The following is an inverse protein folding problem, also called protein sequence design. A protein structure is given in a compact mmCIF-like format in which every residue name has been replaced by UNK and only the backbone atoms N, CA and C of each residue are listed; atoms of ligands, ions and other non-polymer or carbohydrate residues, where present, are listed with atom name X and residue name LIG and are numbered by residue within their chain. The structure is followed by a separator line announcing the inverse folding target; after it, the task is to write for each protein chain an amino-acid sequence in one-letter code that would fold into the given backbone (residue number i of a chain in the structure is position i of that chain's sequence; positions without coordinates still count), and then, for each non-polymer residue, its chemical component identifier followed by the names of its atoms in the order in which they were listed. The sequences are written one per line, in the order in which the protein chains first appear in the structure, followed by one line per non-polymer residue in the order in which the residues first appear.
data_IF_912384909569
#
_entry.id   IF_912384909569
#
_cell.length_a   1.000
_cell.length_b   1.000
_cell.length_c   1.000
_cell.angle_alpha   90.00
_cell.angle_beta   90.00
_cell.angle_gamma   90.00
#
_symmetry.space_group_name_H-M   'P 1'
#
loop_
_entity.id
_entity.type
_entity.pdbx_description
1 polymer ?
#
# COMPACT_ATOMS: atom_id res chain seq x y z
N UNK A 1 -36.41 1.95 27.41
CA UNK A 1 -35.22 2.95 27.28
C UNK A 1 -34.00 2.73 27.27
N UNK A 2 -32.95 1.47 27.95
CA UNK A 2 -32.02 1.29 27.69
C UNK A 2 -31.17 1.14 26.14
N UNK A 3 -32.08 0.83 25.40
CA UNK A 3 -31.58 0.40 24.03
C UNK A 3 -30.71 1.82 23.44
N UNK A 4 -31.66 2.71 23.29
CA UNK A 4 -31.21 4.18 22.61
C UNK A 4 -29.50 4.74 22.97
N UNK A 5 -29.76 4.62 24.13
CA UNK A 5 -28.18 5.36 24.41
C UNK A 5 -26.80 4.32 24.26
N UNK A 6 -27.30 2.99 24.19
CA UNK A 6 -26.02 2.14 23.68
C UNK A 6 -25.72 2.47 22.44
N UNK A 7 -26.12 2.93 21.20
CA UNK A 7 -26.27 3.88 20.06
C UNK A 7 -25.39 4.76 19.55
N UNK A 8 -25.23 5.66 20.50
CA UNK A 8 -24.52 7.19 20.33
C UNK A 8 -23.08 6.57 20.80
N UNK A 9 -22.87 5.13 21.33
CA UNK A 9 -21.34 5.49 21.76
C UNK A 9 -20.76 4.26 21.01
N UNK A 10 -21.55 3.30 20.32
CA UNK A 10 -20.81 2.32 19.30
C UNK A 10 -19.33 3.35 18.04
N UNK A 11 -18.61 2.05 18.44
CA UNK A 11 -17.55 2.74 17.68
C UNK A 11 -16.29 3.62 18.57
N UNK A 12 -16.67 4.20 19.35
CA UNK A 12 -16.13 5.52 19.86
C UNK A 12 -14.73 5.14 20.60
N UNK A 13 -14.61 3.90 21.20
CA UNK A 13 -13.08 3.31 21.98
C UNK A 13 -12.15 2.91 20.77
N UNK A 14 -12.90 2.59 19.92
CA UNK A 14 -12.59 1.77 18.65
C UNK A 14 -11.62 2.92 17.81
N UNK A 15 -12.60 4.28 18.04
CA UNK A 15 -12.21 5.65 17.41
C UNK A 15 -10.94 5.88 17.90
N UNK A 16 -11.09 6.50 19.19
CA UNK A 16 -10.21 6.44 20.67
C UNK A 16 -8.75 5.88 20.79
N UNK A 17 -9.29 4.49 20.26
CA UNK A 17 -7.77 3.67 20.19
C UNK A 17 -6.68 4.56 18.65
N UNK A 18 -7.48 4.25 17.85
CA UNK A 18 -6.79 4.25 16.59
C UNK A 18 -6.24 6.00 16.67
N UNK A 19 -6.40 7.06 17.10
CA UNK A 19 -6.20 8.44 17.93
C UNK A 19 -5.03 8.60 18.56
N UNK A 20 -5.55 7.51 20.06
CA UNK A 20 -4.18 7.50 20.19
C UNK A 20 -3.06 7.23 20.13
N UNK A 21 -3.23 5.64 18.86
CA UNK A 21 -2.20 5.18 18.28
C UNK A 21 -1.59 5.85 17.43
N UNK A 22 -1.99 7.30 16.76
CA UNK A 22 -1.43 7.96 15.12
C UNK A 22 -2.01 9.11 16.20
N UNK A 23 -1.19 9.96 17.04
CA UNK A 23 -1.72 11.21 17.82
C UNK A 23 -1.26 12.54 16.45
N UNK A 24 -0.18 12.45 15.49
CA UNK A 24 0.07 12.90 14.99
C UNK A 24 -0.95 12.88 13.41
N UNK A 25 -1.62 11.66 12.99
CA UNK A 25 -2.45 12.16 12.29
C UNK A 25 -3.69 12.44 12.30
N UNK A 26 -4.54 12.39 13.79
CA UNK A 26 -5.37 12.43 14.47
C UNK A 26 -5.92 13.52 15.23
N UNK A 27 -6.70 13.99 15.35
CA UNK A 27 -7.17 15.31 16.40
C UNK A 27 -8.72 15.06 16.96
N UNK A 28 -9.32 15.45 18.22
CA UNK A 28 -9.94 15.60 18.75
C UNK A 28 -11.28 15.38 17.83
N UNK A 29 -11.56 16.14 16.79
CA UNK A 29 -12.68 16.50 15.98
C UNK A 29 -12.64 15.10 15.33
N UNK A 30 -12.14 14.17 14.89
CA UNK A 30 -12.23 12.23 14.55
C UNK A 30 -13.43 11.60 15.49
N UNK A 31 -13.60 11.99 16.58
CA UNK A 31 -14.97 11.27 17.15
C UNK A 31 -16.11 12.37 16.80
N UNK A 32 -16.14 13.71 16.92
CA UNK A 32 -16.99 14.49 16.46
C UNK A 32 -17.29 13.79 14.87
N UNK A 33 -16.33 13.38 13.78
CA UNK A 33 -16.86 13.03 12.46
C UNK A 33 -17.11 11.64 12.57
N UNK A 34 -16.73 10.80 13.35
CA UNK A 34 -17.66 9.72 13.76
C UNK A 34 -18.99 9.55 14.03
N UNK A 35 -19.19 10.83 14.76
CA UNK A 35 -20.65 10.55 15.29
C UNK A 35 -21.76 11.40 14.30
N UNK A 36 -21.24 12.04 13.62
CA UNK A 36 -22.02 13.03 12.81
C UNK A 36 -22.29 11.81 11.07
N UNK A 37 -20.91 11.07 10.84
CA UNK A 37 -20.89 9.62 9.73
C UNK A 37 -22.15 9.43 10.25
N UNK A 38 -21.83 8.26 11.18
CA UNK A 38 -23.06 7.09 11.91
C UNK A 38 -24.20 7.46 11.61
N UNK A 39 -24.37 9.09 12.16
CA UNK A 39 -25.89 9.70 11.96
C UNK A 39 -26.20 9.87 10.22
N UNK A 40 -25.67 10.02 9.50
CA UNK A 40 -25.00 9.96 8.06
C UNK A 40 -25.90 8.81 7.23
N UNK A 41 -25.20 7.27 7.85
CA UNK A 41 -25.45 6.42 7.74
C UNK A 41 -26.74 5.68 8.27
N UNK A 42 -27.07 5.90 9.58
CA UNK A 42 -28.51 5.66 9.63
C UNK A 42 -29.84 5.97 8.79
N UNK A 43 -29.06 7.67 8.66
CA UNK A 43 -30.47 8.39 7.70
C UNK A 43 -30.42 7.70 6.10
N UNK A 44 -29.21 7.29 5.74
CA UNK A 44 -28.67 6.83 4.49
C UNK A 44 -29.82 5.23 4.31
N UNK A 45 -29.76 4.33 5.38
CA UNK A 45 -30.62 3.25 5.60
C UNK A 45 -31.94 3.59 5.96
N UNK A 46 -32.25 4.27 6.30
CA UNK A 46 -33.51 4.94 6.14
C UNK A 46 -34.61 5.14 4.85
N UNK A 47 -33.46 5.73 4.28
CA UNK A 47 -33.90 6.61 3.37
C UNK A 47 -34.04 5.56 1.80
N UNK A 48 -33.07 4.69 1.93
CA UNK A 48 -33.19 4.24 0.68
C UNK A 48 -33.89 2.47 0.69
N UNK A 49 -34.79 2.05 -0.41
CA UNK A 49 -35.09 1.03 -1.32
C UNK A 49 -34.74 0.50 -1.76
N UNK A 50 -33.21 0.86 -2.05
CA UNK A 50 -32.30 0.22 -3.00
C UNK A 50 -30.92 -0.30 -2.15
N UNK A 51 -29.79 -1.34 -3.10
CA UNK A 51 -29.13 -2.02 -2.47
C UNK A 51 -28.59 -1.33 -1.28
N UNK A 52 -28.37 -3.02 0.08
CA UNK A 52 -27.45 -2.66 0.95
C UNK A 52 -26.13 -2.30 0.25
N UNK A 53 -25.12 -1.65 0.36
CA UNK A 53 -24.08 -1.49 0.22
C UNK A 53 -23.31 -2.20 1.52
N UNK A 54 -22.42 -3.11 0.83
CA UNK A 54 -21.25 -3.76 1.34
C UNK A 54 -20.41 -2.38 2.61
N UNK A 55 -20.40 -3.51 3.63
CA UNK A 55 -19.17 -2.23 4.51
C UNK A 55 -17.60 -1.68 3.66
N UNK A 56 -16.94 -2.53 2.58
CA UNK A 56 -16.09 -2.22 1.98
C UNK A 56 -17.00 -1.30 1.13
N UNK A 57 -17.77 -1.67 0.48
CA UNK A 57 -17.88 -0.67 -0.53
C UNK A 57 -18.53 1.02 0.14
N UNK A 58 -18.94 1.27 1.70
CA UNK A 58 -19.13 2.48 2.22
C UNK A 58 -17.52 2.91 2.47
N UNK A 59 -16.77 2.34 2.64
CA UNK A 59 -15.38 2.67 2.89
C UNK A 59 -14.72 3.10 1.56
N UNK A 60 -14.81 2.43 0.35
CA UNK A 60 -14.52 2.76 -1.05
C UNK A 60 -15.17 4.33 -1.14
N UNK A 61 -16.16 4.60 -0.95
CA UNK A 61 -17.23 5.57 -1.42
C UNK A 61 -16.53 6.44 -0.61
N UNK A 62 -16.41 6.34 0.88
CA UNK A 62 -16.32 7.77 1.64
C UNK A 62 -14.91 8.01 1.31
N UNK A 63 -13.95 7.53 0.34
CA UNK A 63 -12.33 7.76 0.19
C UNK A 63 -12.18 8.63 -1.42
N UNK A 64 -13.38 7.86 -2.61
CA UNK A 64 -13.15 8.15 -3.82
C UNK A 64 -14.64 9.60 -3.62
N UNK A 65 -15.34 9.84 -2.87
CA UNK A 65 -16.19 10.74 -3.33
C UNK A 65 -15.57 12.18 -2.87
N UNK A 66 -15.07 13.19 -3.95
CA UNK A 66 -14.86 14.30 -2.86
C UNK A 66 -15.13 14.79 -2.22
N UNK A 67 -16.70 14.98 -1.96
CA UNK A 67 -17.89 15.45 -1.21
C UNK A 67 -17.48 14.89 0.45
N UNK A 68 -17.52 13.53 0.23
CA UNK A 68 -18.22 13.04 1.06
C UNK A 68 -16.68 13.06 1.94
N UNK A 69 -15.11 12.62 1.24
CA UNK A 69 -13.78 12.90 1.82
C UNK A 69 -13.74 14.64 2.67
N UNK A 70 -14.50 15.52 1.89
CA UNK A 70 -14.17 17.22 2.16
C UNK A 70 -14.94 16.87 3.19
N UNK A 71 -16.41 16.32 3.49
CA UNK A 71 -16.91 16.45 4.94
C UNK A 71 -16.57 15.65 6.01
N UNK A 72 -15.73 14.69 5.86
CA UNK A 72 -15.17 14.11 6.75
C UNK A 72 -13.54 13.19 6.30
N UNK A 73 -13.00 14.74 6.58
CA UNK A 73 -11.16 14.34 6.03
C UNK A 73 -10.78 13.21 6.65
N UNK A 74 -10.96 13.11 8.44
CA UNK A 74 -9.98 12.72 9.19
C UNK A 74 -10.19 11.31 9.27
N UNK A 75 -12.15 10.95 8.90
CA UNK A 75 -12.52 9.77 8.91
C UNK A 75 -12.12 8.79 7.23
N UNK A 76 -11.61 9.83 6.39
CA UNK A 76 -11.15 9.38 5.04
C UNK A 76 -9.75 9.05 4.98
N UNK A 77 -8.82 9.41 5.74
CA UNK A 77 -7.63 8.86 6.28
C UNK A 77 -7.53 7.85 6.97
N UNK A 78 -8.44 7.57 8.00
CA UNK A 78 -8.43 6.46 8.68
C UNK A 78 -9.28 5.30 8.06
N UNK A 79 -9.85 5.06 7.04
CA UNK A 79 -10.10 4.37 6.02
C UNK A 79 -9.07 4.09 4.67
N UNK A 80 -8.66 5.07 4.53
CA UNK A 80 -7.38 4.76 3.43
C UNK A 80 -6.58 3.69 4.33
N UNK A 81 -5.99 4.17 5.08
CA UNK A 81 -5.69 3.19 6.32
C UNK A 81 -5.80 2.03 6.03
N UNK A 82 -6.85 2.12 6.34
CA UNK A 82 -7.71 0.74 7.23
C UNK A 82 -7.86 -0.43 5.51
N UNK A 83 -7.96 0.22 4.18
CA UNK A 83 -8.03 -0.09 2.85
C UNK A 83 -6.45 -0.51 2.61
N UNK A 84 -5.88 -0.04 3.06
CA UNK A 84 -3.99 -0.65 2.50
C UNK A 84 -3.32 -1.50 3.63
N UNK A 85 -4.19 -1.96 5.32
CA UNK A 85 -4.07 -3.16 5.77
C UNK A 85 -4.01 -4.47 4.83
N UNK A 86 -3.33 -5.38 4.90
CA UNK A 86 -3.42 -6.31 4.33
C UNK A 86 -4.44 -7.47 5.37
N UNK A 87 -5.96 -7.21 4.90
CA UNK A 87 -6.75 -8.29 5.20
C UNK A 87 -6.60 -9.41 5.28
N UNK A 88 -6.01 -10.25 4.30
CA UNK A 88 -5.60 -11.69 4.00
C UNK A 88 -4.51 -12.06 4.10
N UNK A 89 -4.13 -13.08 4.53
CA UNK A 89 -3.09 -14.03 4.97
C UNK A 89 -2.71 -14.13 3.30
N UNK A 90 -3.62 -14.59 1.90
CA UNK A 90 -3.28 -15.07 0.70
C UNK A 90 -2.06 -13.89 0.64
N UNK A 91 -1.85 -12.86 0.19
CA UNK A 91 -0.77 -11.97 -0.34
C UNK A 91 0.46 -12.68 0.73
N UNK A 92 0.88 -12.73 2.01
CA UNK A 92 1.87 -13.18 3.14
C UNK A 92 2.28 -14.72 2.72
N UNK A 93 0.88 -15.43 2.38
CA UNK A 93 1.45 -16.57 1.79
C UNK A 93 1.97 -16.88 0.58
N UNK A 94 1.87 -16.23 0.02
CA UNK A 94 2.09 -15.74 -2.00
C UNK A 94 3.94 -15.68 -1.69
N UNK A 95 3.97 -14.40 -0.61
CA UNK A 95 5.51 -14.13 -0.30
C UNK A 95 6.16 -15.09 0.06
N UNK A 96 5.20 -16.05 1.24
CA UNK A 96 6.43 -16.93 1.76
C UNK A 96 6.89 -18.31 0.87
N UNK A 97 5.55 -18.41 -0.32
CA UNK A 97 5.70 -19.29 -1.28
C UNK A 97 6.99 -18.95 -2.25
N UNK A 98 7.16 -17.56 -2.78
CA UNK A 98 8.22 -17.21 -3.67
C UNK A 98 9.32 -17.45 -2.20
N UNK A 99 9.33 -16.99 -1.44
CA UNK A 99 10.89 -16.59 -0.38
C UNK A 99 11.29 -18.52 -0.20
N UNK A 100 10.54 -19.53 0.22
CA UNK A 100 10.34 -20.94 -0.52
C UNK A 100 11.11 -21.50 -1.38
N UNK A 101 10.94 -20.90 -2.70
CA UNK A 101 10.93 -21.26 -4.66
C UNK A 101 12.49 -21.25 -4.12
N UNK A 102 13.18 -19.41 -3.71
CA UNK A 102 14.54 -18.95 -3.56
C UNK A 102 15.20 -19.64 -2.45
N UNK A 103 15.02 -19.99 -1.01
CA UNK A 103 15.78 -20.46 -0.02
C UNK A 103 15.41 -22.21 -0.56
N UNK A 104 15.71 -22.99 -1.74
CA UNK A 104 15.96 -24.27 -1.81
C UNK A 104 16.59 -25.29 -0.51
N UNK A 105 16.63 -26.36 -0.33
CA UNK A 105 17.67 -26.64 0.51
C UNK A 105 19.31 -26.86 0.04
N UNK A 106 19.32 -26.47 -1.18
CA UNK A 106 20.98 -26.33 -1.71
C UNK A 106 21.33 -24.85 -1.55
N UNK A 107 20.32 -23.88 -1.36
CA UNK A 107 20.27 -22.53 -1.68
C UNK A 107 19.88 -21.44 -0.30
N UNK A 108 20.01 -22.12 0.58
CA UNK A 108 19.55 -21.84 2.12
C UNK A 108 20.69 -21.09 2.82
N UNK A 109 21.40 -20.52 2.38
CA UNK A 109 22.94 -19.51 3.12
C UNK A 109 22.59 -18.27 1.93
N UNK A 110 21.60 -17.80 1.93
CA UNK A 110 21.60 -16.32 1.44
C UNK A 110 21.44 -15.20 2.61
N UNK A 111 21.99 -14.27 2.38
CA UNK A 111 21.79 -12.97 3.33
C UNK A 111 20.91 -12.20 3.25
N UNK A 112 20.19 -11.79 4.26
CA UNK A 112 18.78 -11.33 4.40
C UNK A 112 18.61 -10.08 3.21
N UNK A 113 19.76 -9.25 2.81
CA UNK A 113 19.97 -8.26 1.64
C UNK A 113 20.11 -9.44 0.61
N UNK A 114 20.79 -10.19 0.11
CA UNK A 114 20.77 -10.91 -0.95
C UNK A 114 19.58 -11.59 -1.45
N UNK A 115 18.53 -12.25 -0.33
CA UNK A 115 17.26 -12.59 -0.34
C UNK A 115 16.02 -11.38 -0.70
N UNK A 116 16.17 -10.63 0.33
CA UNK A 116 15.72 -9.51 -0.01
C UNK A 116 15.32 -8.91 -1.72
N UNK A 117 16.65 -8.77 -2.19
CA UNK A 117 16.67 -8.62 -3.58
C UNK A 117 16.13 -9.76 -4.81
N UNK A 118 16.12 -10.63 -4.27
CA UNK A 118 15.78 -12.19 -5.14
C UNK A 118 14.04 -11.84 -5.02
N UNK A 119 13.68 -11.92 -3.65
CA UNK A 119 11.98 -11.52 -3.41
C UNK A 119 11.68 -10.44 -4.14
N UNK A 120 12.39 -9.53 -4.46
CA UNK A 120 11.98 -8.57 -4.97
C UNK A 120 11.84 -9.04 -6.79
N UNK A 121 12.89 -8.95 -7.27
CA UNK A 121 12.79 -9.38 -8.72
C UNK A 121 11.48 -10.75 -8.67
N UNK A 122 12.11 -11.81 -7.83
CA UNK A 122 10.47 -12.75 -7.96
C UNK A 122 9.04 -12.45 -8.37
N UNK A 123 9.02 -11.46 -7.45
CA UNK A 123 7.54 -10.81 -6.98
C UNK A 123 7.21 -9.43 -7.94
N UNK A 124 8.06 -8.77 -8.11
CA UNK A 124 8.13 -7.04 -9.40
C UNK A 124 8.32 -7.47 -10.51
N UNK A 125 9.22 -8.55 -10.84
CA UNK A 125 10.48 -8.76 -11.79
C UNK A 125 9.30 -9.26 -13.34
N UNK A 126 10.17 -8.98 -14.52
CA UNK A 126 8.96 -9.31 -15.52
C UNK A 126 9.19 -11.13 -15.47
N UNK A 127 7.95 -11.29 -15.72
CA UNK A 127 7.76 -12.81 -15.95
C UNK A 127 8.36 -13.45 -16.83
N UNK A 128 8.96 -13.12 -17.92
CA UNK A 128 10.05 -13.88 -18.49
C UNK A 128 11.55 -12.84 -18.75
N UNK A 129 12.26 -13.07 -18.31
CA UNK A 129 13.41 -12.53 -17.82
C UNK A 129 13.87 -13.09 -19.74
N UNK A 130 14.06 -12.42 -20.74
CA UNK A 130 14.86 -12.57 -22.06
C UNK A 130 16.52 -11.91 -21.75
N UNK A 131 16.87 -12.55 -22.61
CA UNK A 131 18.47 -12.55 -22.67
C UNK A 131 18.75 -10.77 -22.92
N UNK A 132 18.65 -10.25 -23.38
CA UNK A 132 18.24 -8.67 -23.25
C UNK A 132 18.17 -7.94 -22.02
N UNK A 133 17.37 -8.53 -21.50
CA UNK A 133 17.22 -8.14 -20.25
C UNK A 133 17.93 -8.73 -19.14
N UNK A 134 18.41 -10.18 -19.31
CA UNK A 134 19.58 -10.14 -18.24
C UNK A 134 20.91 -9.82 -18.33
N UNK A 135 21.27 -9.21 -19.45
CA UNK A 135 22.48 -8.87 -20.00
C UNK A 135 22.36 -6.65 -19.30
N UNK A 136 21.14 -6.38 -19.52
CA UNK A 136 20.72 -5.32 -19.15
C UNK A 136 21.10 -5.08 -17.52
N UNK A 137 20.09 -6.04 -16.77
CA UNK A 137 20.46 -6.16 -15.79
C UNK A 137 21.64 -6.56 -14.81
N UNK A 138 22.18 -7.02 -15.73
CA UNK A 138 23.83 -7.57 -15.10
C UNK A 138 24.62 -6.45 -15.73
N UNK A 139 24.85 -5.84 -16.80
CA UNK A 139 25.05 -4.35 -17.02
C UNK A 139 25.13 -3.43 -16.25
N UNK A 140 24.17 -3.23 -15.75
CA UNK A 140 23.44 -2.39 -15.10
C UNK A 140 24.05 -2.26 -13.59
N UNK A 141 24.19 -3.71 -13.01
CA UNK A 141 24.97 -3.94 -12.10
C UNK A 141 25.87 -4.14 -11.64
N UNK A 142 26.62 -4.31 -12.61
CA UNK A 142 28.07 -4.31 -12.66
C UNK A 142 28.49 -2.58 -13.16
N UNK A 143 27.64 -2.20 -13.64
CA UNK A 143 28.33 -0.34 -13.30
C UNK A 143 27.88 0.11 -11.97
N UNK A 144 26.50 -0.03 -11.11
CA UNK A 144 26.95 0.10 -10.34
C UNK A 144 27.78 -0.50 -9.20
N UNK A 145 28.10 -1.54 -9.06
CA UNK A 145 29.27 -2.39 -8.54
C UNK A 145 30.58 -1.73 -8.52
N UNK A 146 30.79 -1.22 -9.87
CA UNK A 146 32.03 -0.46 -10.39
C UNK A 146 32.12 1.17 -9.80
N UNK A 147 30.87 1.33 -9.47
CA UNK A 147 30.52 2.83 -8.95
C UNK A 147 30.89 2.94 -7.57
N UNK A 148 30.90 2.01 -6.54
CA UNK A 148 31.16 1.37 -5.53
C UNK A 148 32.77 1.31 -5.21
N UNK A 149 33.64 0.88 -5.69
CA UNK A 149 35.07 0.77 -5.62
C UNK A 149 35.53 1.83 -5.78
N UNK A 150 35.57 2.99 -6.86
CA UNK A 150 35.92 4.03 -7.29
C UNK A 150 36.25 4.95 -6.18
N UNK A 151 34.72 4.97 -5.18
CA UNK A 151 34.45 6.09 -4.59
C UNK A 151 33.72 5.79 -3.29
N UNK A 152 35.07 5.06 -1.90
CA UNK A 152 34.34 4.85 -0.96
C UNK A 152 33.30 6.18 0.05
N UNK A 153 31.77 5.57 0.22
CA UNK A 153 31.48 6.08 1.01
C UNK A 153 30.11 6.94 0.48
N UNK A 154 28.75 6.24 0.68
CA UNK A 154 27.40 7.43 1.07
C UNK A 154 27.52 8.05 -0.06
N UNK A 155 26.01 7.25 0.11
CA UNK A 155 24.49 7.93 -1.07
C UNK A 155 23.79 9.70 -1.01
N UNK A 156 24.88 10.16 -1.70
CA UNK A 156 23.71 11.33 -2.20
C UNK A 156 23.54 11.20 -3.23
N UNK A 157 22.04 11.17 -3.78
CA UNK A 157 21.09 11.09 -5.39
C UNK A 157 21.73 12.16 -5.57
N UNK A 158 21.76 11.66 -6.66
CA UNK A 158 22.36 12.91 -7.99
C UNK A 158 21.40 12.78 -9.28
N UNK A 159 20.45 13.68 -9.42
CA UNK A 159 19.48 14.06 -10.63
C UNK A 159 20.00 13.32 -11.97
N UNK A 160 19.86 12.03 -11.99
CA UNK A 160 20.46 11.25 -13.38
C UNK A 160 19.48 10.45 -13.50
N UNK A 161 18.22 10.40 -12.47
CA UNK A 161 16.83 9.02 -12.40
C UNK A 161 15.78 9.93 -13.89
N UNK A 162 16.35 11.38 -14.57
CA UNK A 162 15.05 11.58 -15.85
C UNK A 162 16.12 10.81 -16.74
N UNK A 163 16.93 11.12 -16.57
CA UNK A 163 18.01 10.26 -18.16
C UNK A 163 17.70 8.99 -18.19
N UNK A 164 17.39 8.02 -16.71
CA UNK A 164 17.33 6.83 -16.55
C UNK A 164 15.90 6.73 -17.14
N UNK A 165 14.85 7.15 -16.97
CA UNK A 165 13.28 7.40 -17.08
C UNK A 165 13.14 7.54 -18.83
N UNK A 166 13.79 8.58 -19.23
CA UNK A 166 13.79 9.24 -20.35
C UNK A 166 14.13 7.91 -21.32
N UNK A 167 14.98 6.69 -21.22
CA UNK A 167 15.71 5.77 -22.11
C UNK A 167 15.34 4.40 -21.87
N UNK A 168 14.26 4.66 -20.88
CA UNK A 168 13.67 3.59 -20.19
C UNK A 168 12.55 3.28 -21.15
N UNK A 169 11.57 4.78 -20.87
CA UNK A 169 10.08 5.02 -21.61
C UNK A 169 10.47 4.62 -23.49
N UNK A 170 11.54 5.35 -23.86
CA UNK A 170 11.97 5.01 -25.03
C UNK A 170 12.13 3.52 -25.83
N UNK A 171 12.62 2.30 -24.99
CA UNK A 171 12.93 1.23 -25.23
C UNK A 171 10.80 0.96 -24.88
N UNK A 172 10.34 1.01 -24.55
CA UNK A 172 8.73 0.06 -24.18
C UNK A 172 7.74 0.50 -25.35
N UNK A 173 8.13 1.60 -26.26
CA UNK A 173 7.57 2.45 -27.18
C UNK A 173 7.49 1.17 -28.71
N UNK A 174 8.95 0.69 -28.58
CA UNK A 174 9.50 -0.12 -29.86
C UNK A 174 8.89 -0.97 -29.87
N UNK A 175 8.12 -1.97 -28.56
CA UNK A 175 7.52 -3.09 -28.90
C UNK A 175 5.91 -3.60 -28.79
N UNK A 176 5.35 -2.54 -29.42
CA UNK A 176 3.81 -3.08 -29.85
C UNK A 176 3.20 -2.55 -30.73
N UNK A 177 2.71 -3.38 -31.91
CA UNK A 177 2.16 -3.33 -33.04
C UNK A 177 1.04 -2.13 -32.75
#
# INVERSE_FOLDING_TARGET
VSEATNEQEYGIQEINTIRQQYPDDFNDDLVAEWKVFRKYLFVQKQQQKSAILTQRQQCINLVKNGMTRDMYPQLSLAVEIFLCAPISTATVERDFSTMNRILTDLRNRLTTEHLEQLMRISIEGPSNLDDDLKDLIIHCWKYFQGQWFVHGFSMRANNNTEAFHSRFNRRVQITHP
#
